data_IF_477813799547
#
_entry.id   IF_477813799547
#
_cell.length_a   1.000
_cell.length_b   1.000
_cell.length_c   1.000
_cell.angle_alpha   90.00
_cell.angle_beta   90.00
_cell.angle_gamma   90.00
#
_symmetry.space_group_name_H-M   'P 1'
#
loop_
_entity.id
_entity.type
_entity.pdbx_description
1 polymer ?
#
# COMPACT_ATOMS: atom_id res chain seq x y z
N UNK A 1 -56.09 13.30 -12.38
CA UNK A 1 -54.71 13.21 -12.55
C UNK A 1 -54.03 14.02 -11.42
N UNK A 2 -53.17 13.06 -10.29
CA UNK A 2 -52.45 13.83 -9.11
C UNK A 2 -51.90 11.95 -9.02
N UNK A 3 -50.85 12.26 -9.60
CA UNK A 3 -49.85 10.66 -9.14
C UNK A 3 -48.91 10.86 -10.53
N UNK A 4 -48.35 12.18 -11.49
CA UNK A 4 -47.83 11.88 -12.28
C UNK A 4 -46.33 13.19 -12.07
N UNK A 5 -46.35 14.01 -11.00
CA UNK A 5 -45.38 14.48 -10.67
C UNK A 5 -44.38 13.25 -9.68
N UNK A 6 -44.45 12.63 -9.10
CA UNK A 6 -43.45 11.56 -8.23
C UNK A 6 -42.19 11.07 -9.52
N UNK A 7 -43.03 10.53 -10.76
CA UNK A 7 -41.59 10.09 -11.37
C UNK A 7 -40.91 11.37 -12.36
N UNK A 8 -41.17 12.44 -11.82
CA UNK A 8 -39.84 13.84 -12.34
C UNK A 8 -38.34 13.53 -11.11
N UNK A 9 -38.52 13.24 -10.24
CA UNK A 9 -37.64 13.72 -8.86
C UNK A 9 -36.90 12.31 -9.10
N UNK A 10 -36.98 11.15 -9.99
CA UNK A 10 -36.09 10.16 -10.20
C UNK A 10 -35.26 10.27 -10.77
N UNK A 11 -35.51 11.16 -11.63
CA UNK A 11 -34.24 11.35 -12.93
C UNK A 11 -33.33 12.40 -12.74
N UNK A 12 -32.98 12.71 -11.64
CA UNK A 12 -31.86 14.16 -11.38
C UNK A 12 -30.99 13.07 -10.36
N UNK A 13 -31.13 12.22 -10.01
CA UNK A 13 -29.90 11.49 -9.22
C UNK A 13 -29.36 10.42 -9.95
N UNK A 14 -29.51 10.32 -11.49
CA UNK A 14 -28.95 9.30 -12.22
C UNK A 14 -27.41 9.88 -13.23
N UNK A 15 -26.91 11.35 -12.48
CA UNK A 15 -26.19 12.36 -13.14
C UNK A 15 -24.50 12.15 -12.67
N UNK A 16 -24.62 11.07 -11.29
CA UNK A 16 -23.24 11.12 -10.80
C UNK A 16 -22.34 9.81 -11.04
N UNK A 17 -22.67 9.01 -11.56
CA UNK A 17 -22.74 7.88 -12.07
C UNK A 17 -21.41 7.80 -13.20
N UNK A 18 -21.04 8.89 -13.76
CA UNK A 18 -20.10 9.20 -14.74
C UNK A 18 -18.60 8.92 -14.25
N UNK A 19 -18.28 8.51 -13.40
CA UNK A 19 -16.27 8.07 -12.87
C UNK A 19 -16.14 6.50 -12.88
N UNK A 20 -17.48 5.90 -12.67
CA UNK A 20 -17.30 4.55 -12.62
C UNK A 20 -16.83 3.35 -13.77
N UNK A 21 -16.01 3.73 -14.70
CA UNK A 21 -15.86 3.15 -16.16
C UNK A 21 -14.13 3.34 -16.23
N UNK A 22 -13.64 3.87 -14.99
CA UNK A 22 -11.46 3.72 -14.79
C UNK A 22 -11.45 3.17 -13.78
N UNK A 23 -12.30 1.79 -13.02
CA UNK A 23 -11.85 1.48 -11.85
C UNK A 23 -10.54 1.25 -11.02
N UNK A 24 -9.88 2.37 -10.98
CA UNK A 24 -8.59 2.10 -10.34
C UNK A 24 -8.75 2.52 -8.53
N UNK A 25 -8.79 1.78 -7.88
CA UNK A 25 -8.42 2.47 -6.42
C UNK A 25 -7.47 3.22 -7.05
N UNK A 26 -7.87 4.53 -6.38
CA UNK A 26 -6.54 5.52 -5.84
C UNK A 26 -5.51 4.82 -4.59
N UNK A 27 -4.18 5.07 -5.69
CA UNK A 27 -2.67 4.19 -4.83
C UNK A 27 -2.87 5.24 -3.38
N UNK A 28 -2.80 4.79 -2.66
CA UNK A 28 -1.91 5.51 -1.35
C UNK A 28 -0.92 5.86 -1.63
N UNK A 29 -0.79 7.03 -1.27
CA UNK A 29 0.48 8.07 -1.13
C UNK A 29 1.89 7.01 -0.70
N UNK A 30 2.87 7.63 -0.12
CA UNK A 30 4.46 7.55 0.40
C UNK A 30 3.54 7.55 1.99
N UNK A 31 3.62 8.95 2.23
CA UNK A 31 3.23 8.75 3.47
C UNK A 31 1.91 7.88 4.16
N UNK A 32 0.99 8.26 3.36
CA UNK A 32 -0.12 7.00 3.83
C UNK A 32 0.78 6.17 4.20
N UNK A 33 1.40 5.32 3.49
CA UNK A 33 1.75 3.84 3.69
C UNK A 33 2.64 3.90 4.68
N UNK A 34 3.78 4.88 4.84
CA UNK A 34 4.89 4.78 5.96
C UNK A 34 3.98 5.12 7.03
N UNK A 35 2.72 6.24 7.36
CA UNK A 35 1.86 6.01 8.59
C UNK A 35 0.99 4.69 8.32
N UNK A 36 0.71 4.37 8.17
CA UNK A 36 0.33 2.78 8.49
C UNK A 36 1.44 1.83 8.91
N UNK A 37 2.56 1.85 8.40
CA UNK A 37 3.83 0.83 9.10
C UNK A 37 4.33 1.72 10.30
N UNK A 38 4.70 2.61 10.51
CA UNK A 38 4.40 3.20 11.81
C UNK A 38 3.80 3.21 12.87
N UNK A 39 2.35 3.38 12.51
CA UNK A 39 1.45 2.53 13.84
C UNK A 39 1.22 1.48 14.31
N UNK A 40 1.74 0.95 12.87
CA UNK A 40 2.12 -1.38 13.44
C UNK A 40 3.12 -0.99 14.23
N UNK A 41 4.60 -0.54 13.92
CA UNK A 41 5.73 -0.74 14.52
C UNK A 41 5.66 0.06 16.00
N UNK A 42 4.76 1.06 16.27
CA UNK A 42 4.73 1.61 17.62
C UNK A 42 3.76 0.89 18.11
N UNK A 43 2.85 0.06 17.53
CA UNK A 43 1.79 -1.01 18.46
C UNK A 43 2.55 -1.68 18.80
N UNK A 44 3.15 -2.51 18.14
CA UNK A 44 3.90 -3.61 18.22
C UNK A 44 5.06 -3.48 18.90
N UNK A 45 5.93 -2.62 19.07
CA UNK A 45 7.06 -2.65 19.72
C UNK A 45 7.47 -1.04 20.54
N UNK A 46 6.73 -0.26 20.58
CA UNK A 46 7.32 0.77 21.01
C UNK A 46 8.57 1.63 21.08
N UNK A 47 9.13 1.45 19.82
CA UNK A 47 11.02 1.62 19.97
C UNK A 47 11.59 3.00 20.28
N UNK A 48 10.19 3.83 20.38
CA UNK A 48 10.87 5.25 21.01
C UNK A 48 10.69 6.19 19.51
N UNK A 49 10.89 7.25 19.74
CA UNK A 49 10.18 8.17 18.62
C UNK A 49 11.36 8.55 17.64
N UNK A 50 13.13 8.08 18.28
CA UNK A 50 13.74 8.35 17.62
C UNK A 50 14.50 6.74 16.84
N UNK A 51 13.94 5.71 17.17
CA UNK A 51 14.03 4.93 16.22
C UNK A 51 12.99 4.25 15.57
N UNK A 52 11.58 4.93 15.68
CA UNK A 52 10.21 5.30 14.93
C UNK A 52 10.58 5.93 13.60
N UNK A 53 11.46 6.89 13.69
CA UNK A 53 11.89 7.74 12.70
C UNK A 53 12.78 7.16 11.60
N UNK A 54 13.50 6.81 12.18
CA UNK A 54 14.58 5.28 11.58
C UNK A 54 13.79 4.70 10.56
N UNK A 55 12.67 3.99 11.28
CA UNK A 55 11.96 3.02 10.37
C UNK A 55 10.79 3.87 9.24
N UNK A 56 10.62 5.30 9.67
CA UNK A 56 9.68 5.49 9.09
C UNK A 56 10.66 6.54 7.44
N UNK A 57 11.59 6.28 7.51
CA UNK A 57 13.01 6.51 6.61
C UNK A 57 12.84 5.49 5.88
N UNK A 58 13.39 4.66 6.53
CA UNK A 58 13.72 3.06 5.56
C UNK A 58 12.26 2.67 5.00
N UNK A 59 11.27 2.90 5.24
CA UNK A 59 9.91 2.80 4.80
C UNK A 59 9.41 3.67 3.69
N UNK A 60 10.11 4.82 3.96
CA UNK A 60 10.15 5.79 2.39
C UNK A 60 10.28 5.70 1.50
N UNK A 61 11.87 5.14 1.60
CA UNK A 61 12.74 4.71 0.62
C UNK A 61 12.31 3.44 0.14
N UNK A 62 12.26 2.47 0.71
CA UNK A 62 11.52 1.28 0.41
C UNK A 62 9.97 1.56 -0.78
N UNK A 63 9.42 2.62 -0.30
CA UNK A 63 7.85 2.82 -0.65
C UNK A 63 8.32 3.69 -1.93
N UNK A 64 8.95 4.79 -2.32
CA UNK A 64 9.47 5.25 -3.50
C UNK A 64 10.07 4.33 -4.32
N UNK A 65 11.59 3.75 -4.23
CA UNK A 65 12.08 2.60 -5.04
C UNK A 65 11.15 1.55 -5.51
N UNK A 66 10.00 0.92 -4.20
CA UNK A 66 8.83 0.29 -5.06
C UNK A 66 8.09 0.70 -6.08
N UNK A 67 7.89 1.96 -6.04
CA UNK A 67 7.05 2.91 -6.85
C UNK A 67 8.15 3.09 -8.40
N UNK A 68 9.03 3.48 -8.13
CA UNK A 68 10.32 3.54 -9.53
C UNK A 68 9.89 2.26 -10.20
N UNK A 69 10.27 0.77 -9.74
CA UNK A 69 10.41 -0.55 -10.35
C UNK A 69 8.67 -0.92 -10.62
N UNK A 70 7.68 -0.34 -10.24
CA UNK A 70 6.50 -0.47 -11.22
C UNK A 70 6.30 0.75 -12.21
N UNK A 71 6.79 1.92 -11.96
CA UNK A 71 6.78 2.99 -13.09
C UNK A 71 7.32 2.15 -14.36
N UNK A 72 8.64 1.78 -14.11
CA UNK A 72 9.63 1.18 -14.83
C UNK A 72 8.48 0.45 -15.83
N UNK A 73 8.07 -0.86 -15.03
CA UNK A 73 7.03 -1.85 -15.72
C UNK A 73 5.95 -1.80 -16.50
N UNK A 74 5.57 -0.60 -15.97
CA UNK A 74 4.40 0.47 -16.87
C UNK A 74 4.61 1.04 -18.22
N UNK A 75 5.76 1.49 -17.88
CA UNK A 75 5.94 1.92 -19.02
C UNK A 75 6.00 1.38 -20.49
N UNK A 76 5.93 -0.12 -20.09
CA UNK A 76 6.67 -1.50 -21.13
C UNK A 76 5.12 -1.26 -22.31
N UNK A 77 3.95 -0.40 -22.22
CA UNK A 77 2.57 -0.51 -22.45
C UNK A 77 1.70 -1.90 -22.65
N UNK A 78 2.20 -2.60 -21.22
CA UNK A 78 1.55 -3.98 -21.14
C UNK A 78 0.99 -3.93 -19.62
N UNK A 79 0.54 -4.89 -19.07
CA UNK A 79 0.23 -5.53 -17.88
C UNK A 79 1.73 -6.00 -17.30
N UNK A 80 2.52 -5.52 -16.79
CA UNK A 80 3.62 -6.15 -15.73
C UNK A 80 3.68 -7.37 -15.61
N UNK A 81 4.78 -8.02 -16.11
CA UNK A 81 4.87 -9.35 -16.02
C UNK A 81 5.32 -9.43 -14.27
N UNK A 82 4.59 -10.69 -13.96
CA UNK A 82 4.61 -10.82 -12.47
C UNK A 82 6.05 -11.27 -11.88
N UNK A 83 6.74 -12.03 -12.70
CA UNK A 83 8.29 -12.55 -12.53
C UNK A 83 9.17 -11.35 -12.59
N UNK A 84 8.92 -10.81 -13.38
CA UNK A 84 10.05 -9.36 -13.66
C UNK A 84 9.33 -8.38 -12.40
N UNK A 85 8.35 -8.10 -12.06
CA UNK A 85 7.88 -7.53 -10.87
C UNK A 85 8.57 -8.07 -9.54
N UNK A 86 8.61 -9.26 -9.37
CA UNK A 86 9.40 -10.06 -8.16
C UNK A 86 10.73 -9.59 -8.35
N UNK A 87 11.44 -10.13 -9.35
CA UNK A 87 12.33 -10.22 -9.42
C UNK A 87 13.43 -8.83 -9.23
N UNK A 88 12.67 -7.80 -9.82
CA UNK A 88 12.86 -6.38 -10.14
C UNK A 88 13.06 -5.85 -8.31
N UNK A 89 11.53 -6.26 -7.25
CA UNK A 89 11.35 -6.05 -5.96
C UNK A 89 12.08 -6.73 -5.50
N UNK A 90 12.79 -8.21 -5.43
CA UNK A 90 13.45 -8.55 -4.51
C UNK A 90 14.31 -7.90 -3.64
N UNK A 91 15.28 -6.93 -4.25
CA UNK A 91 16.37 -6.46 -3.98
C UNK A 91 15.95 -5.28 -3.50
N UNK A 92 15.32 -4.84 -3.78
CA UNK A 92 14.09 -3.36 -2.86
C UNK A 92 13.85 -4.03 -1.72
N UNK A 93 13.09 -5.38 -1.39
CA UNK A 93 12.79 -5.67 -0.19
C UNK A 93 13.97 -6.47 0.64
N UNK A 94 14.91 -6.61 -0.16
CA UNK A 94 16.07 -6.70 0.65
C UNK A 94 17.04 -5.84 1.43
N UNK A 95 17.25 -4.98 0.65
CA UNK A 95 18.01 -3.33 1.07
C UNK A 95 16.98 -3.18 2.08
N UNK A 96 15.91 -2.79 2.28
CA UNK A 96 14.85 -2.72 3.11
C UNK A 96 15.32 -3.72 4.21
N UNK A 97 15.11 -4.66 4.25
CA UNK A 97 15.35 -6.31 5.87
C UNK A 97 16.20 -5.59 6.13
N UNK A 98 17.25 -5.47 5.47
CA UNK A 98 18.76 -5.41 5.93
C UNK A 98 18.79 -3.98 6.75
N UNK A 99 18.27 -2.65 6.41
CA UNK A 99 18.04 -1.81 7.40
C UNK A 99 17.44 -1.91 8.31
N UNK A 100 16.50 -2.81 8.60
CA UNK A 100 15.48 -3.11 9.50
C UNK A 100 16.02 -3.92 10.51
N UNK A 101 17.26 -5.06 10.17
CA UNK A 101 17.71 -5.47 11.07
C UNK A 101 19.16 -4.75 12.12
N UNK A 102 18.93 -4.16 11.99
CA UNK A 102 20.00 -2.73 12.22
C UNK A 102 19.72 -1.71 12.99
N UNK A 103 18.01 -1.78 13.05
CA UNK A 103 17.27 -0.46 14.06
C UNK A 103 16.81 -1.97 14.92
N UNK A 104 16.10 -2.81 14.53
CA UNK A 104 14.85 -4.02 15.35
C UNK A 104 16.43 -4.73 15.97
N UNK A 105 15.97 -5.30 17.12
CA UNK A 105 16.87 -6.55 17.98
C UNK A 105 16.08 -7.86 17.05
N UNK A 106 17.09 -8.94 17.10
CA UNK A 106 16.71 -10.14 16.01
C UNK A 106 15.07 -10.80 16.63
N UNK A 107 14.68 -10.61 17.72
CA UNK A 107 13.13 -10.87 18.03
C UNK A 107 12.06 -10.00 17.33
N UNK A 108 12.65 -8.67 17.39
CA UNK A 108 11.97 -7.86 16.98
C UNK A 108 12.02 -7.97 15.08
N UNK A 109 12.82 -8.22 14.57
CA UNK A 109 12.81 -8.78 13.31
C UNK A 109 12.16 -9.75 13.26
N UNK A 110 12.34 -11.02 13.68
CA UNK A 110 11.52 -12.09 13.56
C UNK A 110 10.09 -12.71 13.28
N UNK A 111 9.49 -11.66 14.58
CA UNK A 111 8.52 -10.75 14.84
C UNK A 111 7.53 -10.05 13.53
N UNK A 112 8.46 -8.91 13.49
CA UNK A 112 8.20 -8.46 12.16
C UNK A 112 8.15 -9.49 10.79
N UNK A 113 8.99 -10.23 10.19
CA UNK A 113 8.61 -11.06 9.03
C UNK A 113 7.63 -11.64 9.29
N UNK A 114 7.13 -12.61 10.74
CA UNK A 114 6.35 -13.80 10.83
C UNK A 114 4.96 -13.21 10.89
N UNK A 115 4.68 -12.06 11.69
CA UNK A 115 3.77 -11.56 11.72
C UNK A 115 3.11 -10.23 11.22
N UNK A 116 4.00 -9.05 11.13
CA UNK A 116 3.23 -7.98 11.07
C UNK A 116 3.37 -7.28 9.34
N UNK A 117 5.03 -7.63 8.59
CA UNK A 117 3.90 -7.78 7.15
C UNK A 117 3.62 -8.80 6.30
N UNK A 118 3.10 -9.79 7.03
CA UNK A 118 1.92 -10.83 6.46
C UNK A 118 0.73 -10.47 6.02
N UNK A 119 0.58 -9.08 7.76
CA UNK A 119 -0.86 -8.88 8.34
C UNK A 119 -1.26 -7.39 7.35
N UNK A 120 -0.05 -6.71 6.64
CA UNK A 120 0.19 -5.39 5.88
C UNK A 120 -0.82 -5.89 4.44
N UNK A 121 -0.30 -7.04 4.11
CA UNK A 121 -0.50 -7.51 2.62
C UNK A 121 -2.52 -7.49 2.32
N UNK A 122 -2.21 -7.37 0.71
CA UNK A 122 -3.91 -7.15 0.55
C UNK A 122 -4.24 -8.85 1.18
N UNK A 123 -5.54 -9.02 1.93
CA UNK A 123 -5.62 -10.59 2.00
C UNK A 123 -6.34 -10.71 0.92
N UNK A 124 -6.17 -12.18 -0.04
CA UNK A 124 -6.82 -12.02 -1.21
C UNK A 124 -8.18 -13.05 -0.31
N UNK A 125 -9.35 -11.98 -0.70
CA UNK A 125 -10.46 -12.75 -0.43
C UNK A 125 -10.93 -13.73 -1.20
N UNK A 126 -10.70 -15.19 -0.65
CA UNK A 126 -10.81 -16.36 -1.96
C UNK A 126 -12.55 -16.22 -1.62
N UNK A 127 -12.34 -16.19 -2.93
CA UNK A 127 -13.90 -16.28 -3.48
C UNK A 127 -13.87 -17.34 -3.94
#
# INVERSE_FOLDING_TARGET
MKNRILLLFFLLFAAVAVNAQGGGFQRRTVEERVKLVHDKMDSAFKPGAAKLTEIDNIFTEFYKAGDKVREELMAGGGRPDREAMQQKMQPVMDERDNKLKKVLSEEQFKKWKEEIEPSMRPQRRQQ
#
